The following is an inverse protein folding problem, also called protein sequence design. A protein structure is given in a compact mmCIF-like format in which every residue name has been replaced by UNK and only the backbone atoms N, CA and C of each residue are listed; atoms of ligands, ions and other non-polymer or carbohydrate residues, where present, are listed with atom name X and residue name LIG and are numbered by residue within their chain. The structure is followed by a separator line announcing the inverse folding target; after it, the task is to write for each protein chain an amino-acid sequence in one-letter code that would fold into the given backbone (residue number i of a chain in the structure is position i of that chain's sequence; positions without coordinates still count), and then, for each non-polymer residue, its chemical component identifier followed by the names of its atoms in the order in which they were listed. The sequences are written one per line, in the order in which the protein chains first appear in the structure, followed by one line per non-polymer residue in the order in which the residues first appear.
data_IF_425032768419
#
_entry.id   IF_425032768419
#
_cell.length_a   1.000
_cell.length_b   1.000
_cell.length_c   1.000
_cell.angle_alpha   90.00
_cell.angle_beta   90.00
_cell.angle_gamma   90.00
#
_symmetry.space_group_name_H-M   'P 1'
#
loop_
_entity.id
_entity.type
_entity.pdbx_description
1 polymer ?
#
# COMPACT_ATOMS: atom_id res chain seq x y z
N UNK A 1 -14.45 3.97 5.63
CA UNK A 1 -13.01 4.27 4.80
C UNK A 1 -12.77 5.40 4.30
N UNK A 2 -11.90 6.22 5.10
CA UNK A 2 -11.25 7.31 4.81
C UNK A 2 -9.58 7.07 5.11
N UNK A 3 -9.20 6.37 5.32
CA UNK A 3 -7.84 6.20 5.83
C UNK A 3 -6.92 6.80 5.24
N UNK A 4 -6.35 6.24 3.97
CA UNK A 4 -6.04 5.63 2.93
C UNK A 4 -5.06 7.02 2.18
N UNK A 5 -6.35 7.99 2.15
CA UNK A 5 -5.48 9.35 1.41
C UNK A 5 -5.15 10.33 2.21
N UNK A 6 -5.75 10.31 3.33
CA UNK A 6 -5.28 11.48 5.01
C UNK A 6 -4.45 10.82 5.80
N UNK A 7 -4.28 9.58 5.56
CA UNK A 7 -3.56 9.00 6.79
C UNK A 7 -2.02 8.46 6.21
N UNK A 8 -1.66 7.79 5.25
CA UNK A 8 -0.70 7.23 4.61
C UNK A 8 -0.01 8.72 3.99
N UNK A 9 -0.63 9.19 3.54
CA UNK A 9 -0.12 10.00 2.41
C UNK A 9 -0.38 11.70 2.74
N UNK A 10 -0.92 11.78 3.65
CA UNK A 10 -1.09 13.44 3.73
C UNK A 10 -1.64 13.97 3.27
N UNK A 11 -2.39 13.41 2.20
CA UNK A 11 -3.46 14.15 1.02
C UNK A 11 -4.73 14.87 1.11
N UNK A 12 -5.16 15.56 0.85
CA UNK A 12 -6.55 15.48 0.35
C UNK A 12 -7.42 15.13 -0.25
N UNK A 13 -8.81 14.29 0.69
CA UNK A 13 -9.53 13.32 0.05
C UNK A 13 -9.79 13.65 -1.41
N UNK A 14 -9.31 14.57 -1.97
CA UNK A 14 -10.21 14.97 -3.57
C UNK A 14 -8.70 14.88 -4.32
N UNK A 15 -7.64 15.17 -3.69
CA UNK A 15 -6.81 15.13 -4.67
C UNK A 15 -6.02 13.67 -5.02
N UNK A 16 -6.18 12.44 -3.42
CA UNK A 16 -6.41 10.96 -3.44
C UNK A 16 -7.25 10.50 -4.53
N UNK A 17 -8.42 11.03 -4.86
CA UNK A 17 -9.88 10.46 -5.55
C UNK A 17 -9.44 10.77 -6.97
N UNK A 18 -8.75 12.20 -7.38
CA UNK A 18 -8.48 12.39 -8.47
C UNK A 18 -7.03 12.25 -9.57
N UNK A 19 -6.28 11.12 -8.51
CA UNK A 19 -4.79 10.65 -8.75
C UNK A 19 -5.24 9.19 -9.80
N UNK A 20 -4.35 9.50 -10.72
CA UNK A 20 -4.20 8.03 -11.38
C UNK A 20 -3.79 7.30 -10.79
N UNK A 21 -4.00 6.01 -11.26
CA UNK A 21 -3.33 4.44 -10.59
C UNK A 21 -1.66 4.79 -10.53
N UNK A 22 -0.88 5.85 -11.77
CA UNK A 22 0.53 5.69 -11.70
C UNK A 22 1.07 6.55 -10.97
N UNK A 23 -0.04 7.72 -10.81
CA UNK A 23 0.29 8.98 -10.20
C UNK A 23 0.56 8.47 -8.52
N UNK A 24 -0.59 6.92 -8.44
CA UNK A 24 -0.70 6.50 -6.86
C UNK A 24 0.77 5.74 -6.73
N UNK A 25 1.16 5.32 -7.67
CA UNK A 25 2.67 3.95 -7.63
C UNK A 25 3.70 4.97 -7.60
N UNK A 26 3.79 6.56 -8.23
CA UNK A 26 5.01 7.10 -7.28
C UNK A 26 4.91 8.37 -6.52
N UNK A 27 3.29 8.32 -5.66
CA UNK A 27 3.53 8.57 -4.70
C UNK A 27 3.89 7.47 -3.33
N UNK A 28 3.15 6.36 -3.62
CA UNK A 28 3.85 5.06 -2.48
C UNK A 28 5.05 5.39 -2.47
N UNK A 29 5.79 4.90 -3.54
CA UNK A 29 7.25 4.85 -4.03
C UNK A 29 8.13 5.49 -3.24
N UNK A 30 7.88 7.31 -3.01
CA UNK A 30 8.29 8.17 -2.71
C UNK A 30 8.07 8.35 -1.32
N UNK A 31 6.71 7.85 -0.47
CA UNK A 31 6.31 7.97 0.71
C UNK A 31 6.89 6.76 1.75
N UNK A 32 7.14 5.57 0.79
CA UNK A 32 7.25 4.39 1.88
C UNK A 32 8.89 4.36 1.47
N UNK A 33 9.66 4.75 1.26
CA UNK A 33 11.10 4.89 0.41
C UNK A 33 11.01 3.67 -0.45
N UNK A 34 10.58 3.12 -1.21
CA UNK A 34 10.28 1.77 -1.85
C UNK A 34 10.93 2.03 -3.36
N UNK A 35 12.58 2.76 -3.54
CA UNK A 35 12.99 3.38 -4.74
C UNK A 35 13.87 1.86 -5.67
N UNK A 36 13.57 0.60 -4.47
CA UNK A 36 13.92 -0.54 -4.77
C UNK A 36 13.43 -1.20 -6.03
N UNK A 37 13.74 -2.36 -6.56
CA UNK A 37 12.57 -3.54 -7.18
C UNK A 37 11.98 -4.27 -6.29
N UNK A 38 10.42 -3.99 -6.80
CA UNK A 38 9.77 -4.77 -5.68
C UNK A 38 9.77 -6.00 -5.93
N UNK A 39 10.89 -6.91 -4.79
CA UNK A 39 10.76 -8.12 -4.83
C UNK A 39 9.99 -8.83 -4.40
N UNK A 40 9.17 -9.74 -5.47
CA UNK A 40 7.49 -10.18 -5.37
C UNK A 40 7.80 -11.31 -3.91
N UNK A 41 7.03 -11.35 -2.39
CA UNK A 41 6.80 -11.95 -1.73
C UNK A 41 7.45 -13.30 -1.52
N UNK A 42 8.05 -14.29 -1.17
CA UNK A 42 8.13 -16.05 -1.38
C UNK A 42 6.48 -16.57 -1.09
N UNK A 43 6.83 -17.62 -1.60
CA UNK A 43 5.64 -18.10 -0.98
C UNK A 43 5.30 -18.51 0.56
N UNK A 44 6.93 -18.68 1.20
CA UNK A 44 6.75 -19.27 2.46
C UNK A 44 6.16 -18.46 3.46
N UNK A 45 6.91 -17.33 2.91
CA UNK A 45 6.53 -15.71 3.38
C UNK A 45 4.80 -15.23 3.76
N UNK A 46 4.13 -15.81 2.74
CA UNK A 46 3.00 -15.41 2.64
C UNK A 46 1.94 -15.97 3.39
N UNK A 47 2.44 -17.89 3.45
CA UNK A 47 1.68 -18.63 4.13
C UNK A 47 1.97 -18.35 5.69
N UNK A 48 3.42 -17.82 5.99
CA UNK A 48 3.54 -17.39 7.35
C UNK A 48 2.58 -16.06 7.88
N UNK A 49 2.62 -15.16 6.93
CA UNK A 49 1.55 -14.07 7.01
C UNK A 49 -0.02 -14.47 7.48
N UNK A 50 -0.62 -15.85 6.27
CA UNK A 50 -1.88 -16.43 6.47
C UNK A 50 -2.07 -16.89 7.87
N UNK A 51 -0.82 -17.70 8.52
CA UNK A 51 -0.97 -18.11 9.71
C UNK A 51 -1.09 -17.31 10.84
N UNK A 52 -0.33 -16.12 10.63
CA UNK A 52 -0.32 -15.31 11.86
C UNK A 52 -1.31 -14.13 11.97
N UNK A 53 -1.70 -14.08 10.78
CA UNK A 53 -3.05 -13.10 10.79
C UNK A 53 -4.34 -14.21 9.82
N UNK A 54 -5.27 -14.70 10.76
CA UNK A 54 -6.23 -15.66 10.28
C UNK A 54 -7.45 -15.18 10.05
N UNK A 55 -7.68 -14.57 8.73
CA UNK A 55 -9.04 -14.49 8.65
C UNK A 55 -10.36 -14.64 9.88
N UNK A 56 -11.08 -13.97 10.00
CA UNK A 56 -12.50 -14.42 10.97
C UNK A 56 -13.58 -13.96 10.42
N UNK A 57 -14.78 -14.46 10.67
CA UNK A 57 -15.89 -14.94 10.12
C UNK A 57 -16.59 -13.24 10.73
#
# INVERSE_FOLDING_TARGET
MIAAGLGLLGMSPSDFWAMTPRELAAALRGRLGLDGPVTPIMRNDFESLMQRFPDQE
#
